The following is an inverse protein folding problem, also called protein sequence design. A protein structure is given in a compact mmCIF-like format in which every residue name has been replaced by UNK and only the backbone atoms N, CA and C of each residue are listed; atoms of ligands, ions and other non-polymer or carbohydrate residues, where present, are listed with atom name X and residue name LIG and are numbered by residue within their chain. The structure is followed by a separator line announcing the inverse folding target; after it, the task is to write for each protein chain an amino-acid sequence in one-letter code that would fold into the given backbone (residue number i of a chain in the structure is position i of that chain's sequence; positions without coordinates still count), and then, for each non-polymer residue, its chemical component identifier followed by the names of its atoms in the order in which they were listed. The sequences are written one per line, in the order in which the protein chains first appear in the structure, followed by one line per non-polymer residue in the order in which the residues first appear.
data_IF_505389333249
#
_entry.id   IF_505389333249
#
_cell.length_a   1.000
_cell.length_b   1.000
_cell.length_c   1.000
_cell.angle_alpha   90.00
_cell.angle_beta   90.00
_cell.angle_gamma   90.00
#
_symmetry.space_group_name_H-M   'P 1'
#
loop_
_entity.id
_entity.type
_entity.pdbx_description
1 polymer ?
#
# COMPACT_ATOMS: atom_id res chain seq x y z
N UNK A 1 -13.95 27.97 -21.28
CA UNK A 1 -12.70 27.70 -20.19
C UNK A 1 -11.53 26.90 -20.64
N UNK A 2 -10.51 26.71 -21.12
CA UNK A 2 -9.19 25.92 -21.78
C UNK A 2 -8.86 24.95 -20.00
N UNK A 3 -8.96 23.70 -20.26
CA UNK A 3 -8.43 23.06 -18.94
C UNK A 3 -6.80 23.27 -18.76
N UNK A 4 -6.34 23.48 -18.24
CA UNK A 4 -4.88 24.02 -18.19
C UNK A 4 -4.63 23.26 -17.16
N UNK A 5 -3.19 22.29 -17.41
CA UNK A 5 -2.68 21.75 -16.12
C UNK A 5 -1.85 22.48 -15.43
N UNK A 6 -2.18 22.47 -13.71
CA UNK A 6 -1.76 22.82 -12.68
C UNK A 6 -0.21 22.81 -11.93
N UNK A 7 -0.11 21.45 -12.41
CA UNK A 7 1.45 21.03 -11.93
C UNK A 7 1.64 19.40 -12.79
N UNK A 8 2.64 19.63 -12.53
CA UNK A 8 3.26 17.81 -12.79
C UNK A 8 4.20 17.50 -12.12
N UNK A 9 4.12 15.86 -11.38
CA UNK A 9 5.59 15.86 -10.70
C UNK A 9 5.97 14.08 -11.93
N UNK A 10 7.50 14.08 -11.28
CA UNK A 10 7.97 13.03 -12.41
C UNK A 10 8.53 12.11 -11.52
N UNK A 11 8.22 10.93 -11.59
CA UNK A 11 8.72 9.74 -10.70
C UNK A 11 10.14 9.14 -11.81
N UNK A 12 10.44 8.16 -10.81
CA UNK A 12 11.66 7.33 -11.40
C UNK A 12 11.24 5.98 -12.63
N UNK A 13 9.72 5.49 -12.37
CA UNK A 13 9.29 4.73 -13.29
C UNK A 13 7.94 5.26 -13.67
N UNK A 14 7.52 3.81 -14.00
CA UNK A 14 5.94 4.00 -14.35
C UNK A 14 4.93 4.09 -13.41
N UNK A 15 3.70 4.90 -13.58
CA UNK A 15 2.68 4.72 -12.37
C UNK A 15 1.60 3.91 -13.44
N UNK A 16 1.13 2.89 -12.68
CA UNK A 16 0.29 1.58 -13.36
C UNK A 16 -0.87 1.93 -11.88
N UNK A 17 -0.62 2.01 -10.79
CA UNK A 17 -1.67 2.54 -9.73
C UNK A 17 -2.37 3.56 -9.92
N UNK A 18 -3.86 4.18 -9.42
CA UNK A 18 -4.51 5.48 -9.49
C UNK A 18 -4.07 5.80 -8.22
N UNK A 19 -4.33 7.29 -8.49
CA UNK A 19 -3.52 7.98 -7.42
C UNK A 19 -5.10 8.07 -6.27
N UNK A 20 -4.40 8.16 -5.06
CA UNK A 20 -5.26 8.05 -3.59
C UNK A 20 -5.13 9.49 -3.10
N UNK A 21 -6.56 10.24 -3.15
CA UNK A 21 -6.25 11.68 -2.19
C UNK A 21 -6.52 11.58 -0.64
N UNK A 22 -6.18 12.11 -0.23
CA UNK A 22 -6.23 12.47 1.32
C UNK A 22 -7.07 13.92 1.71
N UNK A 23 -7.35 13.62 2.49
CA UNK A 23 -8.07 15.25 2.88
C UNK A 23 -7.45 16.39 3.25
N UNK A 24 -5.91 16.51 3.35
CA UNK A 24 -5.32 17.50 3.47
C UNK A 24 -4.86 17.36 2.56
N UNK A 25 -4.86 17.19 1.25
CA UNK A 25 -4.62 17.49 -0.04
C UNK A 25 -3.98 16.46 -0.66
N UNK A 26 -2.66 16.31 0.21
CA UNK A 26 -1.76 14.65 -0.23
C UNK A 26 -2.15 13.86 -1.12
N UNK A 27 -1.38 13.50 -2.23
CA UNK A 27 -1.42 12.74 -3.29
C UNK A 27 -0.63 11.56 -3.11
N UNK A 28 -1.32 10.34 -3.04
CA UNK A 28 -0.17 9.16 -3.14
C UNK A 28 -0.65 8.46 -4.10
N UNK A 29 0.72 7.49 -4.55
CA UNK A 29 0.89 6.96 -5.99
C UNK A 29 2.10 6.11 -5.84
N UNK A 30 1.88 4.63 -6.39
CA UNK A 30 2.95 3.64 -6.23
C UNK A 30 3.24 3.84 -7.69
N UNK A 31 5.01 3.18 -7.53
CA UNK A 31 5.44 3.19 -8.63
C UNK A 31 6.79 2.38 -9.33
N UNK A 32 6.46 1.84 -10.25
CA UNK A 32 7.08 0.78 -10.59
C UNK A 32 9.12 0.88 -10.10
N UNK A 33 9.61 1.95 -9.95
CA UNK A 33 11.07 2.52 -9.51
C UNK A 33 10.67 1.76 -7.75
N UNK A 34 9.91 1.14 -7.40
CA UNK A 34 9.94 0.52 -6.11
C UNK A 34 9.41 1.50 -5.10
N UNK A 35 8.73 2.47 -5.26
CA UNK A 35 8.86 3.46 -4.63
C UNK A 35 7.62 3.82 -4.27
N UNK A 36 6.84 4.56 -3.14
CA UNK A 36 5.26 5.11 -2.90
C UNK A 36 5.83 6.37 -3.02
N UNK A 37 5.29 7.33 -3.48
CA UNK A 37 5.34 8.30 -3.11
C UNK A 37 4.15 9.26 -2.46
N UNK A 38 4.21 10.40 -1.41
CA UNK A 38 3.22 11.15 -0.99
C UNK A 38 3.60 12.65 -1.83
N UNK A 39 2.39 13.28 -2.46
CA UNK A 39 3.16 14.59 -3.21
C UNK A 39 1.89 15.39 -2.77
N UNK A 40 2.62 16.64 -2.19
CA UNK A 40 1.52 17.72 -2.05
C UNK A 40 0.85 18.16 -2.66
N UNK A 41 -0.10 18.73 -2.60
CA UNK A 41 -1.59 19.62 -3.51
C UNK A 41 -0.92 20.14 -4.62
N UNK A 42 0.57 21.46 -4.64
CA UNK A 42 1.38 22.00 -5.40
C UNK A 42 2.11 20.92 -6.49
N UNK A 43 1.97 19.62 -6.45
CA UNK A 43 3.49 18.87 -7.02
C UNK A 43 4.51 18.41 -6.15
N UNK A 44 5.05 19.17 -5.36
CA UNK A 44 6.25 18.74 -4.69
C UNK A 44 5.85 17.53 -4.08
N UNK A 45 7.00 16.94 -3.70
CA UNK A 45 7.63 15.80 -3.05
C UNK A 45 7.07 16.44 -1.36
N UNK A 46 6.32 15.39 -1.00
CA UNK A 46 6.28 15.02 0.66
C UNK A 46 7.21 14.09 1.29
N UNK A 47 6.78 13.17 0.52
CA UNK A 47 7.99 12.04 1.39
C UNK A 47 7.93 10.93 0.18
N UNK A 48 8.72 10.24 0.18
CA UNK A 48 8.64 8.46 -0.51
C UNK A 48 9.48 7.59 0.42
N UNK A 49 8.34 6.26 0.17
CA UNK A 49 8.92 5.05 0.84
C UNK A 49 9.14 3.92 -0.14
N UNK A 50 10.51 3.10 0.47
CA UNK A 50 10.75 2.29 -0.33
C UNK A 50 10.16 0.88 -0.15
N UNK A 51 9.57 0.27 -0.87
CA UNK A 51 8.36 -0.78 -0.62
C UNK A 51 9.20 -2.06 -1.23
N UNK A 52 10.80 -2.22 -1.75
CA UNK A 52 11.89 -3.26 -1.99
C UNK A 52 11.22 -3.64 -3.22
N UNK A 53 10.31 -3.22 -3.72
CA UNK A 53 9.87 -3.97 -5.35
C UNK A 53 8.96 -3.00 -5.61
N UNK A 54 8.83 -3.41 -7.23
CA UNK A 54 7.60 -2.23 -7.82
C UNK A 54 6.06 -2.56 -7.36
N UNK A 55 5.75 -0.68 -7.34
CA UNK A 55 4.32 -0.56 -6.37
C UNK A 55 3.80 -0.38 -7.76
N UNK A 56 2.11 -1.47 -8.05
CA UNK A 56 1.94 -1.36 -9.10
C UNK A 56 0.16 -1.23 -8.67
N UNK A 57 0.31 -1.61 -7.22
CA UNK A 57 -1.35 -1.51 -6.27
C UNK A 57 -1.65 -0.20 -6.57
N UNK A 58 -3.51 0.32 -6.16
CA UNK A 58 -3.35 1.45 -5.21
C UNK A 58 -3.34 1.14 -4.34
N UNK A 59 -2.77 2.81 -3.09
CA UNK A 59 -3.06 2.63 -2.31
C UNK A 59 -4.21 2.78 -1.43
N UNK A 60 -4.58 2.13 -0.43
CA UNK A 60 -5.77 2.53 0.50
C UNK A 60 -5.90 3.79 1.74
N UNK A 61 -6.43 4.25 1.86
CA UNK A 61 -6.58 5.42 3.40
C UNK A 61 -7.37 4.65 4.00
N UNK A 62 -6.50 3.75 5.23
CA UNK A 62 -7.31 3.79 6.64
C UNK A 62 -7.72 4.88 7.77
N UNK A 63 -8.65 3.96 8.37
CA UNK A 63 -8.50 4.78 9.75
C UNK A 63 -7.62 5.50 10.56
N UNK A 64 -7.05 6.93 10.78
CA UNK A 64 -6.24 7.27 11.71
C UNK A 64 -6.43 6.85 13.00
N UNK A 65 -4.79 6.23 13.35
CA UNK A 65 -4.90 5.90 14.39
C UNK A 65 -3.77 6.84 15.55
N UNK A 66 -4.52 7.83 16.33
CA UNK A 66 -3.90 9.08 16.71
C UNK A 66 -3.87 10.02 16.04
N UNK A 67 -3.26 10.93 15.72
CA UNK A 67 -2.71 11.95 14.69
C UNK A 67 -2.50 11.41 12.98
N UNK A 68 -2.11 10.46 12.80
CA UNK A 68 -1.29 9.81 11.77
C UNK A 68 -2.46 8.79 11.05
N UNK A 69 -2.79 8.84 9.70
CA UNK A 69 -3.33 7.97 9.11
C UNK A 69 -2.78 6.62 8.57
N UNK A 70 -2.78 5.80 8.24
CA UNK A 70 -2.00 4.82 7.65
C UNK A 70 -3.13 4.40 6.09
N UNK A 71 -1.29 3.90 5.03
CA UNK A 71 -1.87 3.43 4.08
C UNK A 71 -1.73 2.29 3.51
N UNK A 72 -2.56 1.39 3.10
CA UNK A 72 -2.03 0.02 2.62
C UNK A 72 -1.51 -0.09 1.41
N UNK A 73 -0.76 -0.76 0.91
CA UNK A 73 0.00 -0.86 -0.23
C UNK A 73 0.59 -2.00 -0.38
N UNK A 74 0.13 -3.01 -1.76
CA UNK A 74 0.74 -4.68 -1.85
C UNK A 74 1.88 -3.62 -3.11
N UNK A 75 3.26 -4.53 -2.71
CA UNK A 75 4.52 -4.38 -3.10
C UNK A 75 4.82 -5.82 -4.31
N UNK A 76 5.18 -5.70 -4.65
CA UNK A 76 5.41 -6.96 -6.36
C UNK A 76 6.32 -7.86 -5.42
N UNK A 77 7.51 -7.50 -4.32
CA UNK A 77 7.82 -8.22 -3.37
C UNK A 77 6.86 -9.51 -2.33
N UNK A 78 5.99 -9.51 -2.94
CA UNK A 78 4.68 -9.85 -1.78
C UNK A 78 4.26 -9.75 -0.39
N UNK A 79 4.56 -8.06 0.11
CA UNK A 79 4.71 -7.55 1.00
C UNK A 79 3.40 -6.66 1.09
N UNK A 80 2.43 -6.71 2.13
CA UNK A 80 1.45 -5.57 2.25
C UNK A 80 2.20 -4.59 3.34
N UNK A 81 2.74 -3.31 2.73
CA UNK A 81 3.25 -2.71 3.51
C UNK A 81 2.14 -1.77 4.43
N UNK A 82 1.85 -1.44 5.26
CA UNK A 82 1.06 -0.18 6.51
C UNK A 82 2.37 1.24 6.18
N UNK A 83 1.96 1.94 6.13
CA UNK A 83 2.85 3.20 5.89
C UNK A 83 2.64 4.40 6.56
N UNK A 84 3.39 4.90 7.17
CA UNK A 84 2.38 6.72 7.71
C UNK A 84 2.03 7.49 6.32
N UNK A 85 0.96 8.10 6.53
CA UNK A 85 0.46 9.03 5.79
C UNK A 85 1.55 10.45 6.07
N UNK A 86 1.54 10.75 7.20
CA UNK A 86 2.04 12.19 7.16
C UNK A 86 3.88 11.83 6.93
N UNK A 87 4.28 11.23 7.06
CA UNK A 87 5.83 10.80 7.65
C UNK A 87 6.83 9.93 6.18
N UNK A 88 5.63 9.51 5.62
CA UNK A 88 6.01 8.15 4.95
C UNK A 88 6.85 6.80 5.27
N UNK A 89 6.94 6.86 7.10
CA UNK A 89 7.50 6.00 7.62
C UNK A 89 6.67 4.44 7.74
N UNK A 90 7.05 3.64 8.01
CA UNK A 90 6.94 1.85 8.07
C UNK A 90 6.41 2.03 9.57
N UNK A 91 5.13 1.42 9.23
CA UNK A 91 4.24 1.47 10.59
C UNK A 91 4.34 -0.13 11.07
N UNK A 92 4.07 -1.40 9.68
CA UNK A 92 4.09 -2.41 9.83
C UNK A 92 4.22 -3.11 8.76
N UNK A 93 5.01 -4.06 8.63
CA UNK A 93 4.94 -5.02 7.08
C UNK A 93 4.56 -6.21 7.55
N UNK A 94 3.12 -6.83 6.38
CA UNK A 94 2.92 -8.46 6.31
C UNK A 94 3.25 -9.31 5.04
N UNK A 95 4.27 -9.81 5.67
CA UNK A 95 4.98 -10.82 4.75
C UNK A 95 4.04 -12.15 5.25
N UNK A 96 3.25 -13.02 4.12
CA UNK A 96 2.51 -14.06 4.05
C UNK A 96 3.79 -15.13 4.58
N UNK A 97 3.19 -15.92 5.39
CA UNK A 97 3.86 -16.99 6.18
C UNK A 97 4.44 -18.16 4.53
N UNK A 98 5.10 -18.55 4.50
CA UNK A 98 5.36 -19.58 3.62
C UNK A 98 4.18 -21.09 4.03
N UNK A 99 3.95 -21.41 2.83
CA UNK A 99 2.67 -22.97 3.63
C UNK A 99 3.42 -23.66 3.49
N UNK A 100 2.84 -24.29 4.77
CA UNK A 100 3.27 -25.96 4.75
C UNK A 100 2.52 -26.79 4.20
N UNK A 101 3.27 -27.04 2.77
CA UNK A 101 2.20 -28.17 2.24
C UNK A 101 2.98 -29.83 2.35
N UNK A 102 2.00 -30.50 2.34
CA UNK A 102 2.18 -32.06 2.72
C UNK A 102 3.60 -32.34 3.51
N UNK A 103 3.36 -31.47 4.60
CA UNK A 103 4.37 -31.93 5.79
C UNK A 103 5.92 -31.36 5.17
N UNK A 104 5.84 -30.69 4.30
CA UNK A 104 7.58 -30.14 3.74
C UNK A 104 7.41 -28.41 3.74
N UNK A 105 8.34 -27.58 4.38
CA UNK A 105 8.15 -26.03 4.23
C UNK A 105 8.96 -25.44 2.50
N UNK A 106 7.80 -25.15 1.85
CA UNK A 106 8.21 -25.14 0.44
C UNK A 106 8.42 -23.19 0.75
N UNK A 107 9.60 -22.89 -0.08
CA UNK A 107 10.12 -21.83 -0.39
C UNK A 107 9.01 -21.24 -1.25
N UNK A 108 7.74 -20.75 -0.96
CA UNK A 108 7.08 -20.04 -2.04
C UNK A 108 7.70 -19.11 -2.51
N UNK A 109 8.25 -19.14 -3.66
CA UNK A 109 8.24 -17.10 -4.24
C UNK A 109 7.26 -16.41 -3.90
N UNK A 110 8.05 -15.58 -3.30
CA UNK A 110 6.98 -14.04 -2.62
C UNK A 110 5.99 -13.84 -3.82
N UNK A 111 5.02 -14.12 -3.85
CA UNK A 111 4.02 -13.66 -5.32
C UNK A 111 3.59 -12.19 -4.92
N UNK A 112 3.98 -11.38 -5.90
CA UNK A 112 2.99 -9.77 -5.63
C UNK A 112 1.81 -9.66 -5.29
N UNK A 113 1.70 -9.11 -4.53
CA UNK A 113 0.69 -8.20 -3.98
C UNK A 113 -0.04 -7.23 -4.81
N UNK A 114 -0.65 -7.24 -6.16
CA UNK A 114 -0.31 -6.05 -6.80
C UNK A 114 -2.07 -5.74 -6.72
N UNK A 115 -3.09 -6.57 -6.47
CA UNK A 115 -4.25 -5.82 -5.73
C UNK A 115 -4.29 -4.58 -5.10
N UNK A 116 -4.95 -3.84 -5.17
CA UNK A 116 -5.52 -2.85 -4.40
C UNK A 116 -6.27 -3.13 -3.20
N UNK A 117 -5.48 -2.31 -1.96
CA UNK A 117 -6.09 -2.84 -0.67
C UNK A 117 -7.35 -2.05 -0.24
N UNK A 118 -8.54 -2.70 0.26
CA UNK A 118 -9.70 -1.68 0.71
C UNK A 118 -9.81 -1.96 2.44
N UNK A 119 -10.14 -0.71 3.10
CA UNK A 119 -9.83 -0.69 3.99
C UNK A 119 -11.96 -0.34 4.25
N UNK A 120 -12.33 -1.39 5.72
CA UNK A 120 -13.63 -1.04 5.86
C UNK A 120 -13.94 -0.22 7.20
N UNK A 121 -14.66 0.49 7.52
CA UNK A 121 -15.19 1.22 8.85
C UNK A 121 -14.43 0.66 9.71
N UNK A 122 -14.85 -0.61 10.65
CA UNK A 122 -14.26 -1.38 11.58
C UNK A 122 -12.45 -1.62 11.46
N UNK A 123 -11.92 -0.95 10.90
CA UNK A 123 -10.92 -1.03 10.87
C UNK A 123 -10.13 -2.89 10.05
N UNK A 124 -10.65 -3.39 9.49
CA UNK A 124 -10.28 -4.51 8.65
C UNK A 124 -9.95 -4.02 7.29
N UNK A 125 -8.19 -4.99 7.07
CA UNK A 125 -7.94 -4.13 5.49
C UNK A 125 -8.41 -5.59 4.78
N UNK A 126 -8.48 -5.59 3.45
CA UNK A 126 -8.84 -6.32 2.41
C UNK A 126 -7.85 -6.81 1.78
N UNK A 127 -7.54 -7.52 1.21
CA UNK A 127 -5.92 -7.95 0.06
C UNK A 127 -6.68 -8.56 -0.32
N UNK A 128 -6.91 -8.87 -1.95
CA UNK A 128 -6.27 -9.94 -3.11
C UNK A 128 -4.95 -10.59 -3.40
N UNK A 129 -4.53 -11.41 -2.82
CA UNK A 129 -3.53 -12.11 -3.73
C UNK A 129 -3.62 -13.73 -3.84
N UNK A 130 -2.73 -14.23 -5.14
CA UNK A 130 -3.20 -15.10 -5.58
C UNK A 130 -4.20 -15.89 -5.79
N UNK A 131 -4.73 -16.57 -4.88
CA UNK A 131 -6.23 -17.75 -5.49
C UNK A 131 -6.72 -17.02 -4.00
N UNK A 132 -6.63 -16.10 -3.33
CA UNK A 132 -7.23 -16.00 -1.73
C UNK A 132 -7.58 -14.37 -1.77
N UNK A 133 -8.45 -14.16 -0.68
CA UNK A 133 -8.89 -12.82 -0.14
C UNK A 133 -8.67 -12.80 0.82
N UNK A 134 -7.58 -11.95 1.87
CA UNK A 134 -7.13 -12.00 3.12
C UNK A 134 -7.73 -10.44 3.65
N UNK A 135 -7.86 -10.65 5.08
CA UNK A 135 -8.57 -9.61 6.06
C UNK A 135 -7.95 -9.72 6.96
N UNK A 136 -7.35 -8.65 7.23
CA UNK A 136 -6.15 -8.26 8.17
C UNK A 136 -7.01 -6.95 9.39
N UNK A 137 -6.32 -7.02 10.75
CA UNK A 137 -6.42 -5.96 11.12
C UNK A 137 -5.71 -4.65 10.84
N UNK A 138 -6.26 -3.42 10.89
CA UNK A 138 -5.29 -2.39 10.22
C UNK A 138 -4.14 -1.70 11.29
N UNK A 139 -4.58 -2.02 12.21
CA UNK A 139 -3.59 -1.63 13.29
C UNK A 139 -2.72 -2.28 14.06
N UNK A 140 -2.27 -3.62 13.83
CA UNK A 140 -1.76 -4.42 13.52
C UNK A 140 -1.34 -5.44 12.96
N UNK A 141 -1.45 -5.29 11.73
CA UNK A 141 -1.76 -6.50 10.55
C UNK A 141 -2.12 -8.07 10.68
N UNK A 142 -2.69 -8.11 11.93
CA UNK A 142 -2.97 -9.39 12.27
C UNK A 142 -4.34 -10.10 11.72
N UNK A 143 -3.60 -11.02 11.30
CA UNK A 143 -5.06 -11.80 10.71
C UNK A 143 -6.42 -12.15 11.72
N UNK A 144 -7.61 -11.56 11.23
CA UNK A 144 -8.82 -11.82 12.01
C UNK A 144 -8.63 -13.82 12.35
N UNK A 145 -8.28 -14.23 13.16
CA UNK A 145 -8.35 -15.85 13.19
C UNK A 145 -10.17 -16.31 13.20
N UNK A 146 -9.87 -17.17 12.47
CA UNK A 146 -11.51 -17.32 12.37
C UNK A 146 -11.39 -18.41 13.85
N UNK A 147 -12.00 -18.08 14.71
CA UNK A 147 -12.90 -18.98 15.67
C UNK A 147 -13.67 -19.78 15.53
#
# INVERSE_FOLDING_TARGET
AGLNVSWTFKTGGRIFSSPTLASDGTVYVGCTDGFVYGVQRGGTIKWRYPAGGPVVSTAAIGNPVGSDTTLFIGGSDGTLHAVSANYGTNKWTYVRKALHLNGRWQLQAKRAIVSSAAVAPNGVVYIGADTALYALNAASGSGGGCG
#
